data_IF_708144119824
#
_entry.id   IF_708144119824
#
_cell.length_a   1.000
_cell.length_b   1.000
_cell.length_c   1.000
_cell.angle_alpha   90.00
_cell.angle_beta   90.00
_cell.angle_gamma   90.00
#
_symmetry.space_group_name_H-M   'P 1'
#
loop_
_entity.id
_entity.type
_entity.pdbx_description
1 polymer ?
#
# COMPACT_ATOMS: atom_id res chain seq x y z
N UNK A 1 27.20 6.15 3.38
CA UNK A 1 27.25 6.62 5.38
C UNK A 1 26.56 5.07 5.55
N UNK A 2 27.56 4.66 6.54
CA UNK A 2 27.60 3.30 7.09
C UNK A 2 26.72 3.64 8.28
N UNK A 3 25.10 3.35 8.46
CA UNK A 3 24.27 3.81 9.31
C UNK A 3 24.88 2.44 10.80
N UNK A 4 25.32 2.78 11.44
CA UNK A 4 24.97 2.22 12.77
C UNK A 4 24.07 1.49 12.58
N UNK A 5 24.09 0.41 12.26
CA UNK A 5 22.42 -0.60 12.48
C UNK A 5 21.83 -0.83 13.82
N UNK A 6 21.56 0.36 14.54
CA UNK A 6 20.88 -0.18 15.52
C UNK A 6 20.20 -1.22 15.68
N UNK A 7 20.26 -2.22 16.89
CA UNK A 7 19.76 -3.53 16.64
C UNK A 7 18.20 -3.15 17.09
N UNK A 8 17.46 -3.48 15.94
CA UNK A 8 16.44 -3.27 16.39
C UNK A 8 15.20 -5.09 16.89
N UNK A 9 14.40 -4.33 17.53
CA UNK A 9 14.47 -5.20 18.88
C UNK A 9 12.68 -5.13 18.48
N UNK A 10 12.23 -3.73 18.43
CA UNK A 10 10.10 -4.22 18.26
C UNK A 10 10.42 -3.22 16.60
N UNK A 11 9.08 -3.70 16.58
CA UNK A 11 8.42 -3.95 15.26
C UNK A 11 7.47 -3.17 15.43
N UNK A 12 6.79 -1.57 14.99
CA UNK A 12 5.37 -1.19 14.97
C UNK A 12 5.03 -1.43 13.46
N UNK A 13 3.63 -1.41 13.86
CA UNK A 13 2.72 -1.81 12.71
C UNK A 13 1.62 -0.70 12.44
N UNK A 14 1.54 0.42 11.86
CA UNK A 14 1.08 1.67 11.52
C UNK A 14 -0.34 1.70 10.24
N UNK A 15 -1.31 1.34 11.09
CA UNK A 15 -2.60 1.66 10.22
C UNK A 15 -4.05 2.67 10.53
N UNK A 16 -4.62 2.76 9.38
CA UNK A 16 -5.24 4.37 9.21
C UNK A 16 -6.65 4.72 10.53
N UNK A 17 -6.34 3.35 11.45
CA UNK A 17 -6.67 3.63 13.03
C UNK A 17 -5.97 4.29 14.00
N UNK A 18 -4.28 4.81 13.70
CA UNK A 18 -3.40 5.78 14.44
C UNK A 18 -4.15 6.97 13.57
N UNK A 19 -4.03 7.26 12.31
CA UNK A 19 -4.56 8.83 11.98
C UNK A 19 -5.97 8.90 12.80
N UNK A 20 -6.71 8.11 12.33
CA UNK A 20 -8.30 8.58 12.70
C UNK A 20 -7.72 8.58 14.81
N UNK A 21 -6.89 8.27 15.37
CA UNK A 21 -6.45 8.52 16.92
C UNK A 21 -6.37 9.53 17.33
N UNK A 22 -5.52 10.18 16.34
CA UNK A 22 -5.03 11.61 16.09
C UNK A 22 -6.12 12.57 15.21
N UNK A 23 -6.78 12.33 15.45
CA UNK A 23 -8.65 13.33 14.85
C UNK A 23 -8.58 13.67 13.60
N UNK A 24 -7.59 12.67 12.46
CA UNK A 24 -7.35 13.05 11.50
C UNK A 24 -8.86 12.10 10.14
N UNK A 25 -9.30 13.14 9.04
CA UNK A 25 -10.67 11.94 8.67
C UNK A 25 -9.91 11.78 7.60
N UNK A 26 -9.08 10.23 7.62
CA UNK A 26 -8.69 9.43 6.57
C UNK A 26 -9.17 7.71 6.14
N UNK A 27 -10.51 8.00 6.43
CA UNK A 27 -11.19 7.27 5.47
C UNK A 27 -11.88 7.66 4.76
N UNK A 28 -12.15 6.73 3.43
CA UNK A 28 -12.24 6.96 2.36
C UNK A 28 -13.53 7.24 1.97
N UNK A 29 -14.93 7.50 3.38
CA UNK A 29 -15.91 7.99 3.48
C UNK A 29 -15.30 9.27 3.78
N UNK A 30 -14.84 9.71 4.28
CA UNK A 30 -14.45 10.90 4.32
C UNK A 30 -14.06 11.94 3.44
N UNK A 31 -13.23 11.67 2.37
CA UNK A 31 -12.86 11.72 1.16
C UNK A 31 -13.61 11.58 0.11
N UNK A 32 -14.94 10.95 -0.04
CA UNK A 32 -15.64 11.00 -0.51
C UNK A 32 -16.91 12.20 -0.62
N UNK A 33 -16.99 12.41 1.15
CA UNK A 33 -17.73 13.11 0.91
C UNK A 33 -17.29 14.91 1.02
N UNK A 34 -16.09 14.75 0.85
CA UNK A 34 -14.69 15.93 0.82
C UNK A 34 -15.16 16.54 -0.76
N UNK A 35 -14.83 15.42 -1.78
CA UNK A 35 -15.03 15.66 -3.59
C UNK A 35 -16.24 15.69 -3.50
N UNK A 36 -17.47 15.17 -3.50
CA UNK A 36 -18.83 15.24 -3.84
C UNK A 36 -19.29 14.12 -4.63
N UNK A 37 -20.12 14.23 -5.10
CA UNK A 37 -21.06 12.46 -5.63
C UNK A 37 -20.70 12.74 -7.40
N UNK A 38 -20.59 13.94 -8.11
CA UNK A 38 -20.39 13.83 -9.27
C UNK A 38 -19.33 13.33 -9.90
N UNK A 39 -17.80 13.67 -9.04
CA UNK A 39 -16.94 13.23 -9.40
C UNK A 39 -16.93 11.56 -9.27
N UNK A 40 -17.52 10.84 -8.28
CA UNK A 40 -17.70 9.49 -8.79
C UNK A 40 -18.84 8.51 -9.51
N UNK A 41 -19.65 9.50 -10.13
CA UNK A 41 -20.42 8.93 -11.05
C UNK A 41 -20.05 7.60 -12.39
N UNK A 42 -18.70 7.76 -12.67
CA UNK A 42 -18.35 7.05 -13.67
C UNK A 42 -18.03 5.89 -12.76
N UNK A 43 -16.95 6.29 -11.90
CA UNK A 43 -16.65 5.16 -10.65
C UNK A 43 -18.17 4.07 -10.20
N UNK A 44 -18.59 4.68 -9.90
CA UNK A 44 -20.47 4.29 -9.36
C UNK A 44 -21.08 3.60 -10.95
N UNK A 45 -20.85 3.79 -11.61
CA UNK A 45 -21.35 3.22 -12.95
C UNK A 45 -21.17 1.66 -13.12
N UNK A 46 -19.72 1.77 -13.12
CA UNK A 46 -19.01 0.54 -12.74
C UNK A 46 -19.55 -0.61 -12.10
N UNK A 47 -19.83 0.15 -10.59
CA UNK A 47 -19.83 -0.37 -9.27
C UNK A 47 -21.21 -1.44 -9.59
N UNK A 48 -22.30 -0.47 -10.03
CA UNK A 48 -23.76 -0.80 -10.06
C UNK A 48 -24.20 -1.60 -11.50
N UNK A 49 -23.06 -1.75 -12.29
CA UNK A 49 -23.12 -2.75 -13.31
C UNK A 49 -23.05 -4.36 -13.69
N UNK A 50 -21.51 -3.82 -12.56
CA UNK A 50 -20.76 -5.43 -12.35
C UNK A 50 -20.96 -5.69 -10.86
N UNK A 51 -20.96 -4.91 -9.94
CA UNK A 51 -20.99 -5.18 -8.49
C UNK A 51 -22.54 -4.51 -7.62
N UNK A 52 -23.67 -4.72 -8.29
CA UNK A 52 -24.84 -3.80 -7.87
C UNK A 52 -25.10 -3.67 -6.42
N UNK A 53 -24.46 -4.70 -4.92
CA UNK A 53 -24.73 -4.87 -4.07
C UNK A 53 -23.49 -4.59 -3.29
N UNK A 54 -22.25 -4.25 -3.60
CA UNK A 54 -20.99 -3.45 -2.77
C UNK A 54 -21.13 -1.78 -2.81
N UNK A 55 -21.03 -1.65 -1.52
CA UNK A 55 -20.30 -0.46 -1.41
C UNK A 55 -19.64 0.10 -1.59
N UNK A 56 -19.91 1.38 -2.83
CA UNK A 56 -18.83 1.81 -3.34
C UNK A 56 -17.73 2.47 -2.90
N UNK A 57 -17.96 3.01 -1.76
CA UNK A 57 -17.01 3.84 -1.09
C UNK A 57 -15.45 2.47 -0.62
N UNK A 58 -15.62 1.61 -0.47
CA UNK A 58 -14.73 0.34 -0.70
C UNK A 58 -13.82 0.34 -1.59
N UNK A 59 -13.69 1.62 -2.37
CA UNK A 59 -12.14 1.45 -3.50
C UNK A 59 -11.55 0.19 -3.67
N UNK A 60 -10.76 -0.47 -2.64
CA UNK A 60 -9.95 -1.31 -2.84
C UNK A 60 -10.64 -2.73 -3.26
N UNK A 61 -11.60 -3.02 -2.19
CA UNK A 61 -12.58 -4.70 -2.43
C UNK A 61 -13.08 -4.10 -4.04
N UNK A 62 -14.14 -3.11 -3.88
CA UNK A 62 -14.58 -3.04 -5.36
C UNK A 62 -13.96 -2.89 -6.66
N UNK A 63 -12.66 -2.60 -6.43
CA UNK A 63 -11.81 -3.09 -7.63
C UNK A 63 -11.07 -4.62 -7.72
N UNK A 64 -11.29 -4.91 -6.72
CA UNK A 64 -10.64 -6.51 -6.35
C UNK A 64 -12.39 -7.44 -7.48
N UNK A 65 -13.46 -6.68 -6.92
CA UNK A 65 -14.54 -7.44 -7.44
C UNK A 65 -14.77 -7.18 -8.70
N UNK A 66 -14.63 -6.33 -9.11
CA UNK A 66 -14.52 -5.82 -10.63
C UNK A 66 -13.82 -6.48 -11.91
N UNK A 67 -12.63 -7.46 -10.80
CA UNK A 67 -11.52 -8.10 -11.97
C UNK A 67 -12.29 -9.36 -12.70
N UNK A 68 -12.98 -9.71 -11.72
CA UNK A 68 -13.77 -10.66 -11.86
C UNK A 68 -14.72 -10.81 -13.61
N UNK A 69 -15.45 -10.20 -13.78
CA UNK A 69 -16.42 -9.68 -14.74
C UNK A 69 -15.37 -9.02 -15.78
N UNK A 70 -14.78 -8.20 -15.29
CA UNK A 70 -13.64 -7.41 -16.63
C UNK A 70 -12.82 -8.96 -17.52
N UNK A 71 -12.14 -9.50 -16.57
CA UNK A 71 -11.52 -11.04 -17.02
C UNK A 71 -12.35 -11.67 -17.69
N UNK A 72 -13.87 -11.91 -17.33
CA UNK A 72 -14.57 -12.38 -18.41
C UNK A 72 -15.28 -12.08 -19.45
N UNK A 73 -15.22 -10.81 -19.65
CA UNK A 73 -15.20 -10.01 -20.84
C UNK A 73 -14.11 -9.71 -21.78
N UNK A 74 -13.06 -9.98 -21.47
CA UNK A 74 -11.51 -9.30 -21.83
C UNK A 74 -11.33 -10.90 -22.66
N UNK A 75 -11.91 -12.33 -21.94
CA UNK A 75 -11.91 -13.52 -23.17
C UNK A 75 -12.83 -13.41 -23.58
N UNK A 76 -13.92 -12.94 -23.96
CA UNK A 76 -15.05 -12.45 -24.56
C UNK A 76 -14.97 -11.97 -25.69
N UNK A 77 -14.11 -10.71 -25.87
CA UNK A 77 -14.19 -9.54 -26.80
C UNK A 77 -12.96 -9.12 -26.52
N UNK A 78 -12.40 -8.75 -28.08
CA UNK A 78 -11.49 -8.22 -28.06
C UNK A 78 -11.26 -6.45 -28.07
N UNK A 79 -12.32 -6.43 -27.87
CA UNK A 79 -12.57 -4.80 -27.73
C UNK A 79 -12.73 -4.66 -26.06
N UNK A 80 -13.10 -5.35 -25.11
CA UNK A 80 -13.28 -4.90 -23.67
C UNK A 80 -12.18 -4.32 -23.04
N UNK A 81 -10.99 -4.81 -23.33
CA UNK A 81 -9.66 -3.71 -22.81
C UNK A 81 -9.95 -2.51 -23.37
N UNK A 82 -10.38 -2.15 -24.50
CA UNK A 82 -10.31 -0.54 -24.61
C UNK A 82 -11.53 0.10 -24.15
N UNK A 83 -12.72 -0.52 -24.20
CA UNK A 83 -14.10 -0.10 -23.87
C UNK A 83 -14.21 -0.06 -22.54
N UNK A 84 -14.18 -0.96 -21.60
CA UNK A 84 -14.74 -0.94 -20.20
C UNK A 84 -13.35 -1.10 -19.87
N UNK A 85 -11.96 -1.94 -19.75
CA UNK A 85 -11.12 -2.14 -18.46
C UNK A 85 -9.98 -0.80 -19.06
N UNK A 86 -9.70 -0.38 -19.77
CA UNK A 86 -8.80 1.02 -19.48
C UNK A 86 -9.31 2.23 -19.42
N UNK A 87 -10.61 2.73 -20.07
CA UNK A 87 -11.35 3.64 -19.06
C UNK A 87 -11.79 3.84 -17.58
N UNK A 88 -12.05 2.30 -17.29
CA UNK A 88 -12.04 1.84 -16.02
C UNK A 88 -11.11 2.41 -14.81
N UNK A 89 -9.51 1.85 -15.67
CA UNK A 89 -8.08 2.28 -14.84
C UNK A 89 -7.73 3.44 -15.30
N UNK A 90 -8.31 4.09 -15.91
CA UNK A 90 -8.07 5.47 -16.15
C UNK A 90 -8.69 6.66 -14.73
N UNK A 91 -9.95 5.77 -14.78
CA UNK A 91 -11.26 6.95 -13.98
C UNK A 91 -10.47 6.49 -12.47
N UNK A 92 -10.13 5.38 -12.16
CA UNK A 92 -9.21 4.86 -10.93
C UNK A 92 -8.07 5.70 -10.65
N UNK A 93 -7.26 5.85 -11.68
CA UNK A 93 -5.88 6.75 -11.35
C UNK A 93 -6.41 7.76 -10.67
N UNK A 94 -7.48 8.88 -11.58
CA UNK A 94 -8.12 9.89 -11.36
C UNK A 94 -8.38 9.91 -9.67
N UNK A 95 -9.52 9.23 -9.04
CA UNK A 95 -9.71 8.93 -7.84
C UNK A 95 -8.02 8.53 -6.88
N UNK A 96 -6.79 8.06 -7.07
CA UNK A 96 -6.14 8.29 -6.56
C UNK A 96 -5.47 9.41 -6.33
N UNK A 97 -4.99 9.76 -7.34
CA UNK A 97 -4.52 11.50 -7.59
C UNK A 97 -5.61 12.68 -6.47
N UNK A 98 -6.72 12.34 -6.86
CA UNK A 98 -7.80 12.99 -5.73
C UNK A 98 -7.50 12.70 -4.58
N UNK A 99 -7.56 11.49 -4.20
CA UNK A 99 -7.30 11.11 -3.19
C UNK A 99 -5.65 11.45 -2.25
N UNK A 100 -4.91 11.33 -2.86
CA UNK A 100 -3.11 12.25 -2.56
C UNK A 100 -3.97 13.75 -2.18
N UNK A 101 -4.15 14.28 -3.04
CA UNK A 101 -4.27 15.73 -3.16
C UNK A 101 -5.35 16.11 -1.41
N UNK A 102 -6.95 15.30 -1.54
CA UNK A 102 -7.47 15.34 -0.27
C UNK A 102 -6.22 15.30 0.98
N UNK A 103 -5.69 13.98 0.89
CA UNK A 103 -5.02 13.95 2.15
C UNK A 103 -3.64 14.49 2.47
N UNK A 104 -3.13 15.43 1.67
CA UNK A 104 -2.29 16.60 1.70
C UNK A 104 -2.66 17.73 2.34
N UNK A 105 -4.06 18.00 1.98
CA UNK A 105 -4.80 19.15 2.89
C UNK A 105 -5.03 18.48 4.04
N UNK A 106 -5.85 17.15 4.54
CA UNK A 106 -6.22 16.81 5.80
C UNK A 106 -5.35 16.43 6.34
N UNK A 107 -3.82 15.99 6.63
CA UNK A 107 -2.93 16.08 7.08
C UNK A 107 -2.44 18.12 7.91
N UNK A 108 -2.66 18.66 6.86
CA UNK A 108 -2.68 19.89 7.94
C UNK A 108 -3.96 20.97 7.94
N UNK A 109 -4.90 20.04 8.00
CA UNK A 109 -5.99 20.79 8.86
C UNK A 109 -6.01 21.02 9.86
N UNK A 110 -5.23 20.02 11.13
CA UNK A 110 -5.24 20.43 12.26
C UNK A 110 -3.73 20.47 12.82
N UNK A 111 -3.11 21.03 13.88
CA UNK A 111 -2.38 21.05 14.38
C UNK A 111 -2.13 18.99 14.84
N UNK A 112 -0.54 19.22 14.53
CA UNK A 112 -0.73 17.91 15.45
C UNK A 112 -0.12 17.57 17.12
N UNK A 113 -1.03 17.01 17.62
CA UNK A 113 -0.53 15.90 19.06
C UNK A 113 0.07 15.18 19.24
N UNK A 114 1.05 14.86 19.41
CA UNK A 114 1.78 13.34 20.29
C UNK A 114 0.46 13.46 21.40
N UNK A 115 0.35 11.72 21.39
CA UNK A 115 -0.33 11.20 22.88
C UNK A 115 1.30 10.15 23.46
N UNK A 116 0.81 10.36 25.02
CA UNK A 116 1.92 10.62 25.48
C UNK A 116 1.89 8.92 25.48
N UNK A 117 0.77 7.94 25.58
CA UNK A 117 1.41 6.05 25.23
C UNK A 117 1.93 5.88 24.08
N UNK A 118 1.71 6.34 23.21
CA UNK A 118 2.27 6.46 21.81
C UNK A 118 3.45 6.35 21.94
N UNK A 119 3.91 7.73 22.58
CA UNK A 119 5.36 7.98 22.92
C UNK A 119 6.39 7.04 23.50
N UNK A 120 5.66 6.50 24.95
CA UNK A 120 6.34 5.95 25.60
C UNK A 120 6.75 4.58 25.25
N UNK A 121 5.76 4.20 24.08
CA UNK A 121 5.96 2.32 23.41
C UNK A 121 7.10 2.71 22.29
N UNK A 122 7.05 3.74 21.66
CA UNK A 122 8.04 3.79 20.82
C UNK A 122 9.39 4.20 21.23
N UNK A 123 10.06 3.12 20.59
CA UNK A 123 11.45 4.18 21.02
C UNK A 123 12.64 3.77 19.79
N UNK A 124 13.87 4.75 19.87
CA UNK A 124 14.81 4.71 18.99
C UNK A 124 15.48 2.87 17.85
N UNK A 125 15.15 2.02 18.84
CA UNK A 125 15.27 0.64 18.43
C UNK A 125 13.98 -0.17 17.67
N UNK A 126 12.86 0.39 17.83
CA UNK A 126 11.70 0.20 16.97
C UNK A 126 12.06 0.44 15.12
N UNK A 127 11.42 -0.08 14.79
CA UNK A 127 10.99 0.04 13.26
C UNK A 127 9.94 0.23 12.98
N UNK A 128 9.18 1.13 12.10
CA UNK A 128 7.77 1.03 11.76
C UNK A 128 7.49 0.59 10.48
N UNK A 129 6.69 -0.36 9.97
CA UNK A 129 5.84 -0.22 8.78
C UNK A 129 5.07 -0.14 8.94
N UNK A 130 4.36 1.26 8.07
CA UNK A 130 3.34 1.93 8.07
C UNK A 130 2.22 1.57 6.62
N UNK A 131 1.17 1.73 7.18
CA UNK A 131 0.28 1.21 5.84
C UNK A 131 -0.44 2.44 5.21
N UNK A 132 -0.26 4.08 6.62
CA UNK A 132 -0.76 5.04 6.38
C UNK A 132 -0.18 5.91 5.28
N UNK A 133 -0.61 6.44 4.14
CA UNK A 133 -0.16 7.14 3.30
C UNK A 133 0.40 8.75 4.13
N UNK A 134 0.04 8.97 4.89
CA UNK A 134 0.19 10.67 5.49
C UNK A 134 1.77 10.19 6.41
N UNK A 135 2.48 11.45 6.77
CA UNK A 135 3.56 11.14 7.27
C UNK A 135 3.69 11.87 8.57
N UNK A 136 2.24 11.52 9.29
CA UNK A 136 2.11 12.02 10.81
C UNK A 136 2.49 11.26 11.73
N UNK A 137 3.58 9.80 11.43
CA UNK A 137 4.25 8.90 12.28
C UNK A 137 5.60 9.06 12.71
N UNK A 138 6.12 9.86 11.26
CA UNK A 138 7.44 10.55 11.58
C UNK A 138 7.72 11.51 12.76
N UNK A 139 6.74 11.95 13.42
CA UNK A 139 6.41 12.77 14.69
C UNK A 139 7.25 11.75 15.55
N UNK A 140 6.47 10.73 15.45
CA UNK A 140 7.23 9.42 16.80
C UNK A 140 8.38 8.66 16.77
N UNK A 141 8.87 8.22 15.20
CA UNK A 141 9.83 7.73 15.07
C UNK A 141 10.67 7.73 13.70
N UNK A 142 11.66 7.78 13.54
CA UNK A 142 12.01 8.10 12.57
C UNK A 142 12.65 6.68 11.65
N UNK A 143 13.15 5.60 11.83
CA UNK A 143 13.19 3.97 10.95
C UNK A 143 11.80 3.78 10.76
N UNK A 144 11.36 4.28 9.54
CA UNK A 144 10.05 4.11 8.87
C UNK A 144 10.01 3.36 7.43
N UNK A 145 9.15 2.45 7.59
CA UNK A 145 9.24 1.83 5.59
C UNK A 145 7.24 2.16 5.66
N UNK A 146 7.35 2.84 4.40
CA UNK A 146 6.04 2.87 4.23
C UNK A 146 5.58 2.21 3.14
N UNK A 147 4.89 0.93 3.62
CA UNK A 147 4.70 -0.40 2.64
C UNK A 147 3.51 0.18 1.60
N UNK A 148 2.90 0.90 1.49
CA UNK A 148 1.81 1.91 0.69
C UNK A 148 2.25 3.22 0.58
N UNK A 149 3.10 3.81 0.00
CA UNK A 149 3.68 4.72 0.38
C UNK A 149 3.79 5.87 0.74
N UNK A 150 4.02 7.17 0.26
CA UNK A 150 3.55 7.96 1.05
C UNK A 150 2.94 9.39 0.28
N UNK A 151 2.23 10.86 1.35
CA UNK A 151 2.08 12.09 0.87
C UNK A 151 3.79 12.68 0.27
N UNK A 152 4.46 12.58 0.79
CA UNK A 152 6.04 13.12 0.81
C UNK A 152 6.87 12.27 -0.61
N UNK A 153 6.26 11.09 -0.92
CA UNK A 153 6.69 10.60 -1.91
C UNK A 153 6.04 10.50 -3.09
N UNK A 154 4.94 11.39 -2.81
CA UNK A 154 3.53 11.81 -4.11
C UNK A 154 3.35 10.70 -4.60
N UNK A 155 3.70 9.51 -4.16
CA UNK A 155 2.95 8.41 -4.71
C UNK A 155 2.86 7.48 -3.80
N UNK A 156 1.74 6.37 -3.84
CA UNK A 156 0.55 5.43 -2.76
C UNK A 156 0.25 4.32 -3.52
N UNK A 157 0.33 3.41 -2.97
CA UNK A 157 -0.52 2.01 -3.23
C UNK A 157 -2.00 1.69 -2.89
N UNK A 158 -3.26 2.08 -3.92
CA UNK A 158 -4.14 2.08 -3.68
C UNK A 158 -4.68 0.99 -4.84
N UNK A 159 -4.90 0.08 -4.07
CA UNK A 159 -5.29 -1.16 -5.08
C UNK A 159 -5.56 -2.24 -4.22
N UNK A 160 -5.48 -3.27 -4.44
CA UNK A 160 -6.44 -5.15 -4.14
C UNK A 160 -5.50 -6.00 -3.81
N UNK A 161 -5.58 -6.83 -3.06
CA UNK A 161 -4.56 -8.20 -2.91
C UNK A 161 -5.77 -9.30 -3.71
N UNK A 162 -5.44 -9.68 -4.34
CA UNK A 162 -6.66 -11.12 -5.53
C UNK A 162 -6.93 -12.04 -4.51
N UNK A 163 -8.44 -12.11 -4.08
CA UNK A 163 -9.11 -13.30 -3.60
C UNK A 163 -9.03 -14.73 -4.34
N UNK A 164 -7.88 -14.24 -5.22
CA UNK A 164 -7.90 -15.97 -6.44
C UNK A 164 -6.59 -15.72 -6.82
N UNK A 165 -5.99 -16.83 -7.30
CA UNK A 165 -4.91 -16.53 -8.32
C UNK A 165 -5.75 -16.19 -9.75
N UNK A 166 -5.73 -15.35 -10.62
CA UNK A 166 -6.06 -15.27 -12.36
C UNK A 166 -5.24 -15.60 -12.90
N UNK A 167 -5.29 -17.02 -13.22
CA UNK A 167 -4.52 -17.57 -14.16
C UNK A 167 -5.63 -16.48 -15.41
N UNK A 168 -4.52 -16.30 -17.07
CA UNK A 168 -4.68 -16.06 -18.11
C UNK A 168 -5.40 -14.44 -17.73
N UNK A 169 -5.49 -13.75 -16.71
CA UNK A 169 -5.64 -12.47 -17.14
C UNK A 169 -4.49 -11.56 -17.83
N UNK A 170 -5.27 -10.46 -18.37
CA UNK A 170 -4.79 -9.53 -18.95
C UNK A 170 -4.24 -8.54 -17.72
N UNK A 171 -2.55 -7.53 -18.09
CA UNK A 171 -2.41 -6.70 -17.66
C UNK A 171 -3.13 -6.20 -16.99
N UNK A 172 -4.05 -5.25 -18.14
CA UNK A 172 -4.89 -4.08 -17.82
C UNK A 172 -6.00 -4.42 -17.18
N UNK A 173 -6.44 -5.67 -16.72
CA UNK A 173 -7.71 -6.03 -15.70
C UNK A 173 -6.68 -6.12 -14.11
N UNK A 174 -5.31 -6.38 -14.21
CA UNK A 174 -5.08 -6.55 -12.89
C UNK A 174 -3.81 -5.65 -12.33
N UNK A 175 -3.56 -5.13 -13.18
CA UNK A 175 -3.06 -3.36 -13.13
C UNK A 175 -2.59 -3.30 -11.63
N UNK A 176 -3.73 -2.62 -10.93
CA UNK A 176 -4.00 -2.84 -9.38
C UNK A 176 -3.57 -3.55 -8.19
N UNK A 177 -2.80 -4.54 -8.97
CA UNK A 177 -2.76 -5.90 -7.43
C UNK A 177 -1.55 -4.73 -6.49
N UNK A 178 -1.63 -5.07 -5.56
CA UNK A 178 -0.92 -4.00 -4.39
C UNK A 178 0.49 -4.64 -5.26
N UNK A 179 0.92 -6.11 -5.49
CA UNK A 179 1.85 -6.50 -5.81
C UNK A 179 2.78 -5.58 -6.85
N UNK A 180 2.15 -5.13 -8.16
CA UNK A 180 2.34 -4.39 -8.97
C UNK A 180 2.83 -3.04 -8.80
N UNK A 181 2.04 -2.84 -7.95
CA UNK A 181 1.55 -1.71 -7.66
C UNK A 181 2.61 -1.20 -6.55
N UNK A 182 3.39 -1.65 -5.73
CA UNK A 182 4.76 -1.92 -4.57
C UNK A 182 5.57 -2.01 -5.59
N UNK A 183 5.55 -2.92 -6.93
CA UNK A 183 7.01 -3.21 -7.78
C UNK A 183 7.00 -1.32 -8.46
N UNK A 184 5.94 -0.83 -8.74
CA UNK A 184 5.94 0.20 -9.23
C UNK A 184 6.77 1.52 -8.24
N UNK A 185 6.27 1.13 -7.16
CA UNK A 185 6.61 2.71 -5.70
C UNK A 185 8.33 2.48 -5.33
N UNK A 186 8.44 0.98 -5.54
CA UNK A 186 9.72 0.83 -5.19
C UNK A 186 11.10 1.06 -6.60
N UNK A 187 10.41 1.10 -7.46
CA UNK A 187 10.87 1.54 -9.10
C UNK A 187 10.66 3.41 -8.73
N UNK A 188 9.65 3.83 -8.52
CA UNK A 188 9.99 5.16 -8.28
C UNK A 188 10.77 5.80 -6.80
N UNK A 189 10.72 4.90 -5.77
CA UNK A 189 11.80 4.81 -4.82
C UNK A 189 13.43 5.09 -5.22
N UNK A 190 13.62 3.98 -6.27
CA UNK A 190 15.09 3.40 -6.81
C UNK A 190 15.25 4.98 -7.80
N UNK A 191 14.09 5.64 -8.76
CA UNK A 191 14.39 6.57 -9.06
C UNK A 191 15.29 8.04 -8.08
N UNK A 192 14.12 7.90 -7.70
CA UNK A 192 14.67 9.79 -6.30
C UNK A 192 15.69 9.03 -5.72
N UNK A 193 15.87 7.90 -4.94
CA UNK A 193 17.33 7.57 -4.25
C UNK A 193 18.53 7.28 -5.08
N UNK A 194 18.45 6.69 -5.75
CA UNK A 194 19.91 6.11 -6.60
C UNK A 194 19.56 7.24 -7.88
N UNK A 195 18.93 7.16 -8.38
CA UNK A 195 18.87 7.76 -10.02
C UNK A 195 18.56 9.52 -9.15
N UNK A 196 18.46 10.25 -8.16
CA UNK A 196 18.65 11.86 -7.84
C UNK A 196 17.37 12.20 -8.99
N UNK A 197 16.19 11.46 -9.31
CA UNK A 197 15.56 11.94 -10.76
C UNK A 197 14.35 12.26 -9.35
N UNK A 198 13.47 13.27 -9.64
CA UNK A 198 12.45 13.74 -9.13
C UNK A 198 11.41 13.90 -9.50
N UNK A 199 9.75 13.56 -9.20
CA UNK A 199 8.38 13.96 -9.99
C UNK A 199 8.43 15.21 -10.79
N UNK A 200 9.33 16.50 -10.37
CA UNK A 200 9.57 17.36 -11.26
C UNK A 200 9.99 17.54 -12.66
N UNK A 201 10.71 16.40 -12.47
CA UNK A 201 11.62 15.52 -14.15
C UNK A 201 10.92 15.09 -15.19
N UNK A 202 10.67 15.57 -16.28
CA UNK A 202 9.78 14.89 -17.37
C UNK A 202 10.76 13.43 -17.53
N UNK A 203 11.77 13.47 -17.24
CA UNK A 203 12.48 11.79 -17.31
C UNK A 203 11.77 11.01 -16.52
N UNK A 204 11.59 11.27 -15.43
CA UNK A 204 11.54 10.24 -14.05
C UNK A 204 9.61 9.92 -14.55
N UNK A 205 9.10 10.76 -14.90
CA UNK A 205 7.45 10.15 -15.88
C UNK A 205 7.47 9.27 -17.07
N UNK A 206 8.97 9.60 -17.67
CA UNK A 206 9.29 8.95 -18.88
C UNK A 206 9.52 7.34 -18.48
N UNK A 207 10.28 7.74 -17.42
CA UNK A 207 10.59 6.28 -16.90
C UNK A 207 9.29 5.48 -16.28
N UNK A 208 8.93 6.26 -15.55
CA UNK A 208 7.64 5.32 -14.75
C UNK A 208 6.57 4.76 -16.16
N UNK A 209 6.37 5.53 -17.12
CA UNK A 209 5.89 5.08 -18.29
C UNK A 209 6.36 3.89 -18.63
N UNK A 210 7.44 4.01 -18.95
CA UNK A 210 8.73 2.62 -20.07
C UNK A 210 8.45 1.39 -18.57
N UNK A 211 8.44 1.77 -17.66
CA UNK A 211 8.65 0.72 -16.64
C UNK A 211 7.23 0.01 -16.61
N UNK A 212 5.93 0.66 -16.52
CA UNK A 212 4.74 0.32 -16.88
C UNK A 212 4.46 -0.69 -17.75
N UNK A 213 5.13 -0.52 -18.78
CA UNK A 213 5.04 -1.03 -19.98
C UNK A 213 5.64 -2.23 -20.54
N UNK A 214 7.02 -2.16 -19.35
CA UNK A 214 7.80 -3.28 -19.32
C UNK A 214 6.89 -4.19 -18.22
N UNK A 215 6.21 -3.76 -17.04
CA UNK A 215 5.40 -4.94 -16.20
C UNK A 215 4.16 -5.14 -17.02
N UNK A 216 3.26 -4.74 -18.39
CA UNK A 216 2.53 -4.52 -19.26
C UNK A 216 3.42 -6.52 -19.99
N UNK A 217 4.37 -6.00 -20.60
CA UNK A 217 4.84 -7.42 -21.45
C UNK A 217 5.17 -8.40 -20.47
N UNK A 218 5.80 -8.30 -19.67
CA UNK A 218 6.54 -9.48 -18.33
C UNK A 218 5.33 -10.27 -17.94
N UNK A 219 3.78 -9.39 -17.82
CA UNK A 219 3.13 -10.02 -17.54
C UNK A 219 1.64 -10.69 -18.75
N UNK A 220 2.20 -10.19 -19.96
CA UNK A 220 1.52 -11.20 -20.88
C UNK A 220 1.33 -12.12 -21.23
N UNK A 221 1.98 -13.17 -20.46
CA UNK A 221 2.50 -14.83 -20.66
C UNK A 221 3.39 -15.30 -21.01
N UNK A 222 4.13 -14.18 -21.75
CA UNK A 222 5.26 -14.37 -22.90
C UNK A 222 6.65 -14.26 -22.05
N UNK A 223 6.79 -13.66 -20.65
CA UNK A 223 7.86 -12.82 -19.95
C UNK A 223 8.21 -11.93 -20.38
N UNK A 224 9.36 -11.40 -20.20
CA UNK A 224 10.13 -9.95 -20.80
C UNK A 224 11.35 -10.95 -20.91
N UNK A 225 11.70 -10.61 -22.50
CA UNK A 225 12.88 -11.34 -23.25
C UNK A 225 13.74 -10.32 -23.61
N UNK A 226 15.43 -10.17 -23.58
CA UNK A 226 16.18 -9.43 -23.94
C UNK A 226 15.91 -8.51 -24.94
N UNK A 227 15.34 -9.14 -26.27
CA UNK A 227 15.09 -8.09 -27.20
C UNK A 227 13.36 -7.10 -26.97
N UNK A 228 12.79 -7.73 -26.28
CA UNK A 228 11.56 -6.48 -25.63
C UNK A 228 12.27 -5.53 -25.14
N UNK A 229 13.53 -5.26 -24.78
CA UNK A 229 13.97 -3.77 -24.24
C UNK A 229 14.64 -2.84 -24.87
N UNK A 230 14.81 -3.70 -26.60
CA UNK A 230 14.84 -2.41 -27.89
C UNK A 230 13.59 -1.76 -27.71
N UNK A 231 12.94 -1.83 -27.04
CA UNK A 231 11.35 -1.13 -27.32
C UNK A 231 11.10 -0.05 -26.15
N UNK A 232 12.50 0.43 -25.19
CA UNK A 232 12.61 1.29 -24.12
C UNK A 232 13.38 2.04 -24.43
N UNK A 233 13.14 3.28 -24.36
CA UNK A 233 14.67 4.19 -24.81
C UNK A 233 15.68 4.86 -23.49
N UNK A 234 15.15 3.90 -22.41
CA UNK A 234 15.98 4.25 -21.35
C UNK A 234 16.27 2.71 -20.87
N UNK A 235 16.15 1.52 -21.58
CA UNK A 235 16.30 0.20 -21.47
C UNK A 235 17.44 -0.11 -20.23
N UNK A 236 18.93 0.66 -20.78
CA UNK A 236 19.85 0.38 -19.57
C UNK A 236 19.73 0.68 -18.37
N UNK A 237 18.52 1.84 -17.73
CA UNK A 237 17.98 2.38 -16.12
C UNK A 237 17.48 1.26 -15.73
N UNK A 238 15.94 0.35 -17.06
CA UNK A 238 15.15 -0.70 -16.34
C UNK A 238 15.99 -1.67 -16.20
N UNK A 239 17.30 -2.35 -16.84
CA UNK A 239 18.06 -3.24 -16.58
C UNK A 239 18.33 -3.28 -15.46
N UNK A 240 19.36 -1.77 -15.28
CA UNK A 240 19.49 -2.09 -13.72
C UNK A 240 19.07 -2.23 -12.70
N UNK A 241 17.85 -1.77 -12.67
CA UNK A 241 16.77 -1.25 -11.31
C UNK A 241 16.53 -3.12 -11.19
N UNK A 242 16.25 -3.54 -12.53
CA UNK A 242 16.09 -5.63 -11.68
C UNK A 242 17.15 -6.31 -11.72
N UNK A 243 18.52 -5.83 -11.98
CA UNK A 243 19.64 -6.56 -11.43
C UNK A 243 20.14 -6.04 -10.07
N UNK A 244 19.65 -4.80 -9.72
CA UNK A 244 19.61 -4.45 -8.29
C UNK A 244 19.06 -4.98 -7.34
N UNK A 245 17.66 -5.10 -7.63
CA UNK A 245 16.30 -5.77 -6.92
C UNK A 245 16.89 -6.99 -6.68
N UNK A 246 17.36 -7.96 -7.25
CA UNK A 246 17.63 -9.14 -7.20
C UNK A 246 19.10 -9.29 -6.21
N UNK A 247 19.65 -8.39 -6.09
CA UNK A 247 20.86 -8.20 -4.64
C UNK A 247 20.33 -7.88 -3.88
N UNK A 248 19.33 -6.57 -2.83
CA UNK A 248 18.99 -6.24 -2.14
C UNK A 248 18.59 -7.34 -1.03
N UNK A 249 19.47 -7.68 0.20
CA UNK A 249 18.91 -8.87 1.36
C UNK A 249 17.91 -7.92 2.23
N UNK A 250 16.56 -8.49 2.06
CA UNK A 250 16.18 -7.83 3.43
C UNK A 250 16.65 -7.89 4.79
N UNK A 251 15.57 -6.65 5.59
CA UNK A 251 16.26 -6.37 6.68
C UNK A 251 16.29 -7.55 7.87
N UNK A 252 17.40 -7.82 8.55
CA UNK A 252 17.56 -8.77 9.60
C UNK A 252 16.66 -8.26 10.48
N UNK A 253 15.73 -9.66 10.94
CA UNK A 253 14.36 -9.54 11.35
C UNK A 253 14.38 -9.93 13.04
N UNK A 254 15.56 -10.88 12.68
CA UNK A 254 16.30 -11.82 13.77
C UNK A 254 15.80 -11.38 15.21
N UNK A 255 16.53 -9.86 15.27
CA UNK A 255 16.51 -9.51 16.77
C UNK A 255 15.28 -8.75 17.61
N UNK A 256 13.86 -8.81 16.73
CA UNK A 256 12.83 -8.69 17.06
C UNK A 256 11.87 -9.24 17.88
N UNK A 257 11.45 -8.87 18.99
CA UNK A 257 10.93 -9.99 19.94
C UNK A 257 9.39 -9.01 20.60
N UNK A 258 9.37 -7.80 19.84
CA UNK A 258 8.02 -7.09 20.46
C UNK A 258 7.57 -6.67 19.52
N UNK A 259 6.31 -6.70 18.80
CA UNK A 259 5.34 -5.98 17.64
C UNK A 259 4.14 -5.28 18.28
N UNK A 260 4.25 -3.73 18.13
CA UNK A 260 3.24 -2.55 18.68
C UNK A 260 2.38 -2.51 17.27
N UNK A 261 1.08 -3.16 17.60
CA UNK A 261 0.14 -2.52 16.71
C UNK A 261 -0.54 -1.09 16.77
N UNK A 262 -0.31 -0.23 16.10
CA UNK A 262 -0.72 1.28 16.23
C UNK A 262 -1.75 1.45 14.97
N UNK A 263 -3.26 1.25 14.93
CA UNK A 263 -4.15 1.25 14.45
C UNK A 263 -4.00 -0.16 13.13
N UNK A 264 -4.45 0.22 11.73
CA UNK A 264 -4.65 -1.46 11.17
C UNK A 264 -5.68 -1.87 11.31
N UNK A 265 -6.46 -2.42 10.25
CA UNK A 265 -7.63 -4.16 10.07
C UNK A 265 -6.36 -4.97 9.88
N UNK A 266 -5.42 -5.50 10.56
CA UNK A 266 -4.50 -6.89 10.09
C UNK A 266 -5.14 -7.44 8.92
N UNK A 267 -6.36 -8.15 8.56
CA UNK A 267 -6.89 -8.57 7.51
C UNK A 267 -6.81 -7.99 6.61
N UNK A 268 -6.40 -6.60 6.19
CA UNK A 268 -6.15 -5.96 4.55
C UNK A 268 -4.98 -6.38 3.97
N UNK A 269 -3.83 -6.97 5.06
CA UNK A 269 -2.72 -6.78 4.03
C UNK A 269 -1.86 -8.08 5.03
N UNK A 270 -2.97 -9.27 5.57
CA UNK A 270 -2.91 -10.23 6.03
C UNK A 270 -1.78 -11.45 5.70
N UNK A 271 -1.57 -11.35 4.22
CA UNK A 271 -0.15 -11.97 3.60
C UNK A 271 0.47 -11.58 3.68
N UNK A 272 0.89 -10.06 3.59
CA UNK A 272 2.57 -9.51 3.52
C UNK A 272 2.76 -9.83 5.12
N UNK A 273 1.88 -8.91 6.50
CA UNK A 273 2.17 -9.65 7.29
C UNK A 273 2.31 -11.17 8.37
N UNK A 274 1.90 -11.91 7.71
CA UNK A 274 2.06 -13.22 7.70
C UNK A 274 3.73 -13.68 7.05
N UNK A 275 4.07 -12.96 6.12
CA UNK A 275 5.63 -13.26 5.22
C UNK A 275 5.91 -12.53 6.17
N UNK A 276 6.25 -11.48 7.16
CA UNK A 276 7.06 -10.65 7.69
C UNK A 276 7.23 -11.40 8.75
N UNK A 277 5.67 -11.93 9.59
CA UNK A 277 5.99 -12.52 10.86
C UNK A 277 6.23 -13.73 10.92
N UNK A 278 6.49 -14.28 10.17
CA UNK A 278 7.05 -16.03 9.72
C UNK A 278 8.70 -15.97 9.54
N UNK A 279 9.17 -14.73 9.09
CA UNK A 279 10.48 -14.34 9.19
C UNK A 279 11.07 -14.46 10.73
N UNK A 280 10.32 -14.10 11.72
CA UNK A 280 10.64 -13.73 13.28
C UNK A 280 10.77 -14.66 13.98
N UNK A 281 12.04 -15.65 14.24
CA UNK A 281 11.93 -16.43 15.43
C UNK A 281 11.67 -16.27 16.85
N UNK A 282 12.14 -14.76 17.59
CA UNK A 282 12.18 -14.60 18.78
C UNK A 282 10.69 -13.32 19.16
N UNK A 283 10.05 -13.67 18.14
CA UNK A 283 8.34 -12.77 18.46
C UNK A 283 7.56 -13.60 19.76
N UNK A 284 7.53 -12.78 20.49
CA UNK A 284 6.72 -13.25 21.68
C UNK A 284 5.86 -12.52 22.50
N UNK A 285 6.01 -10.89 21.80
CA UNK A 285 5.75 -10.11 22.66
C UNK A 285 4.48 -9.03 22.12
N UNK A 286 3.46 -8.61 22.02
CA UNK A 286 2.35 -8.18 20.97
C UNK A 286 1.86 -6.68 22.15
N UNK A 287 1.70 -5.53 21.81
CA UNK A 287 0.87 -4.35 22.33
C UNK A 287 -0.49 -3.87 20.93
N UNK A 288 -1.41 -4.10 21.53
CA UNK A 288 -2.49 -3.51 20.88
C UNK A 288 -3.04 -2.14 21.14
N UNK A 289 -2.55 -0.91 20.36
CA UNK A 289 -3.48 0.47 20.44
C UNK A 289 -4.76 0.07 20.08
N UNK A 290 -5.45 0.64 20.96
CA UNK A 290 -7.07 0.51 20.83
C UNK A 290 -7.91 2.11 21.34
N UNK A 291 -8.85 2.70 20.69
CA UNK A 291 -9.59 3.48 21.00
C UNK A 291 -10.93 3.36 22.03
N UNK A 292 -11.51 4.03 22.82
CA UNK A 292 -12.41 3.79 23.27
C UNK A 292 -13.54 3.60 22.50
N UNK A 293 -14.74 2.67 22.73
CA UNK A 293 -16.14 2.08 22.30
C UNK A 293 -15.09 1.69 20.97
N UNK A 294 -13.80 0.77 20.61
CA UNK A 294 -13.47 -0.29 19.58
C UNK A 294 -14.28 -1.23 19.28
N UNK A 295 -14.57 -2.09 18.60
CA UNK A 295 -15.38 -2.96 18.11
C UNK A 295 -14.45 -3.87 18.45
N UNK A 296 -15.25 -4.68 19.57
CA UNK A 296 -14.48 -6.00 20.00
C UNK A 296 -14.39 -7.08 19.11
N UNK A 297 -15.34 -6.79 18.30
CA UNK A 297 -14.98 -7.97 16.95
C UNK A 297 -13.34 -8.05 16.24
N UNK A 298 -13.24 -6.62 15.57
CA UNK A 298 -11.82 -6.22 15.19
C UNK A 298 -10.76 -6.47 16.44
N UNK A 299 -10.91 -6.19 17.89
CA UNK A 299 -9.60 -6.39 18.72
C UNK A 299 -9.38 -7.95 18.69
N UNK A 300 -10.96 -9.00 18.90
CA UNK A 300 -10.53 -10.55 18.79
C UNK A 300 -10.12 -10.59 17.70
N UNK A 301 -10.05 -10.14 16.51
CA UNK A 301 -9.54 -10.76 15.24
C UNK A 301 -8.03 -10.65 15.38
N UNK A 302 -7.92 -9.22 15.70
CA UNK A 302 -6.00 -8.99 15.80
C UNK A 302 -5.93 -9.67 16.92
N UNK A 303 -6.43 -9.90 18.07
CA UNK A 303 -5.68 -11.15 19.11
C UNK A 303 -5.50 -12.53 18.46
N UNK A 304 -6.52 -12.90 17.72
CA UNK A 304 -6.10 -14.06 17.49
C UNK A 304 -5.33 -14.54 16.66
N UNK A 305 -5.16 -13.28 15.65
CA UNK A 305 -4.19 -13.56 14.43
C UNK A 305 -2.69 -13.71 15.06
N UNK A 306 -2.54 -12.58 16.09
CA UNK A 306 -1.30 -12.30 16.65
C UNK A 306 -1.11 -14.16 17.94
N UNK A 307 -2.10 -14.45 18.27
CA UNK A 307 -1.86 -14.95 18.92
C UNK A 307 -0.97 -16.63 18.47
N UNK A 308 -0.87 -17.05 17.00
CA UNK A 308 0.13 -17.77 16.49
C UNK A 308 0.94 -17.56 16.38
N UNK A 309 1.43 -15.89 16.96
CA UNK A 309 3.09 -15.65 16.95
C UNK A 309 3.98 -15.41 18.22
N UNK A 310 2.89 -14.83 19.18
CA UNK A 310 3.29 -13.86 20.65
C UNK A 310 2.51 -14.49 21.72
N UNK A 311 3.34 -15.16 22.44
CA UNK A 311 2.70 -16.05 23.93
C UNK A 311 1.93 -14.56 24.59
N UNK A 312 2.30 -13.16 24.55
CA UNK A 312 1.75 -12.06 25.75
C UNK A 312 1.15 -10.65 24.75
N UNK A 313 0.06 -10.95 25.16
CA UNK A 313 -0.54 -10.00 24.34
C UNK A 313 -1.10 -8.61 25.16
N UNK A 314 -0.84 -7.56 24.87
CA UNK A 314 -1.31 -6.62 26.12
C UNK A 314 -2.14 -5.36 24.85
N UNK A 315 -2.99 -5.02 25.88
CA UNK A 315 -3.71 -3.62 25.27
C UNK A 315 -3.87 -2.42 26.04
N UNK A 316 -3.27 -1.56 24.84
CA UNK A 316 -3.02 -0.07 25.42
C UNK A 316 -4.17 1.24 24.76
N UNK A 317 -4.60 1.91 25.40
CA UNK A 317 -5.32 3.02 24.67
C UNK A 317 -4.51 4.01 24.43
N UNK A 318 -5.57 5.03 23.32
CA UNK A 318 -4.76 6.31 22.92
C UNK A 318 -5.41 7.49 23.44
N UNK A 319 -4.60 7.53 24.77
CA UNK A 319 -4.86 8.86 25.44
C UNK A 319 -3.51 9.88 24.90
#
# INVERSE_FOLDING_TARGET
>A
MEHHLQDLTQLAIIGNGFDLAHGYHTRYVDFTESVGDDFFRKYRHYINNYCPQMDWHRFEECADQLTVPFNAEDLRSDTAANEVIKPFNKDFQKIKIALIDYLKKEQIRIPFSKKVNVSSRLSPSTLALTFNYTNLCENYIRNIIYIHGSLAENEIVLGYDPVSPFCFSSFDTIRWHKGFCRERLNFCRYLMQQKQLFPENCLYHTLCDEYLEMQRIQNSGKGLEPEDFQKFKYSNILRQYLHEQSSVKPFDYSKIDTVLILGHSLIADKEFLTSVFGSYNNLSHAVIFTYHGADDNELNRKKAFLSDYCKEIEFEFYD
#
